data_IF_227264975006
#
_entry.id   IF_227264975006
#
_cell.length_a   1.000
_cell.length_b   1.000
_cell.length_c   1.000
_cell.angle_alpha   90.00
_cell.angle_beta   90.00
_cell.angle_gamma   90.00
#
_symmetry.space_group_name_H-M   'P 1'
#
loop_
_entity.id
_entity.type
_entity.pdbx_description
1 polymer ?
#
# COMPACT_ATOMS: atom_id res chain seq x y z
N UNK A 1 46.76 24.38 -31.21
CA UNK A 1 45.86 25.10 -30.45
C UNK A 1 44.65 24.02 -30.35
N UNK A 2 44.54 23.44 -28.89
CA UNK A 2 43.37 22.34 -28.54
C UNK A 2 42.46 22.50 -28.92
N UNK A 3 41.73 21.61 -29.22
CA UNK A 3 40.24 21.29 -29.25
C UNK A 3 39.11 21.66 -28.32
N UNK A 4 37.98 22.01 -27.73
CA UNK A 4 37.15 21.65 -26.42
C UNK A 4 36.18 21.29 -26.85
N UNK A 5 35.84 19.76 -26.39
CA UNK A 5 35.29 18.74 -26.97
C UNK A 5 35.34 17.65 -25.79
N UNK A 6 35.22 18.45 -24.63
CA UNK A 6 35.14 17.28 -23.10
C UNK A 6 34.45 18.00 -22.43
N UNK A 7 33.28 18.45 -22.00
CA UNK A 7 31.98 18.91 -21.18
C UNK A 7 30.98 18.06 -21.02
N UNK A 8 30.96 17.28 -22.06
CA UNK A 8 29.31 16.16 -22.08
C UNK A 8 29.47 14.85 -21.56
N UNK A 9 30.13 14.32 -20.65
CA UNK A 9 30.68 13.22 -20.20
C UNK A 9 30.18 13.41 -18.53
N UNK A 10 30.21 14.37 -18.07
CA UNK A 10 29.63 14.84 -16.38
C UNK A 10 28.41 14.83 -16.25
N UNK A 11 27.47 14.90 -16.99
CA UNK A 11 26.11 14.97 -16.62
C UNK A 11 25.74 13.67 -16.84
N UNK A 12 26.13 12.97 -17.20
CA UNK A 12 25.43 11.70 -17.53
C UNK A 12 25.62 10.24 -16.03
N UNK A 13 26.77 10.51 -15.67
CA UNK A 13 26.74 9.62 -14.78
C UNK A 13 26.40 9.57 -12.65
N UNK A 14 25.44 11.10 -13.12
CA UNK A 14 24.34 11.18 -12.05
C UNK A 14 23.59 10.82 -12.37
N UNK A 15 22.69 10.86 -13.23
CA UNK A 15 22.06 10.42 -13.35
C UNK A 15 21.25 8.42 -13.20
N UNK A 16 22.48 8.11 -13.38
CA UNK A 16 22.42 6.38 -13.41
C UNK A 16 21.62 5.94 -12.08
N UNK A 17 22.67 6.79 -11.07
CA UNK A 17 22.10 6.25 -9.74
C UNK A 17 20.80 6.36 -9.03
N UNK A 18 20.49 7.27 -9.44
CA UNK A 18 18.98 8.03 -9.20
C UNK A 18 17.85 7.05 -10.03
N UNK A 19 17.75 6.48 -10.89
CA UNK A 19 16.30 5.93 -11.25
C UNK A 19 15.80 4.87 -10.26
N UNK A 20 16.72 3.87 -9.25
CA UNK A 20 15.72 3.33 -9.11
C UNK A 20 15.71 3.44 -7.27
N UNK A 21 16.43 4.79 -6.90
CA UNK A 21 16.03 5.30 -5.91
C UNK A 21 14.53 6.19 -5.70
N UNK A 22 14.79 7.02 -6.71
CA UNK A 22 13.44 7.74 -7.18
C UNK A 22 12.14 7.19 -7.24
N UNK A 23 11.94 5.53 -8.12
CA UNK A 23 11.13 4.97 -8.44
C UNK A 23 10.67 4.14 -6.82
N UNK A 24 11.46 3.93 -5.99
CA UNK A 24 11.08 3.67 -4.49
C UNK A 24 10.32 4.75 -3.95
N UNK A 25 10.88 6.02 -4.13
CA UNK A 25 10.50 6.93 -3.42
C UNK A 25 8.68 7.14 -4.13
N UNK A 26 8.56 7.09 -5.37
CA UNK A 26 7.33 7.44 -6.08
C UNK A 26 6.64 6.51 -5.82
N UNK A 27 7.03 4.84 -5.40
CA UNK A 27 6.18 3.87 -5.32
C UNK A 27 5.68 4.12 -3.61
N UNK A 28 6.55 5.03 -2.43
CA UNK A 28 5.98 4.75 -1.54
C UNK A 28 5.02 5.16 -1.08
N UNK A 29 4.19 6.47 -1.48
CA UNK A 29 2.74 6.65 -1.22
C UNK A 29 2.00 5.35 -1.40
N UNK A 30 2.05 4.72 -2.49
CA UNK A 30 1.15 3.28 -2.79
C UNK A 30 1.50 2.17 -2.25
N UNK A 31 2.56 2.20 -1.63
CA UNK A 31 3.15 0.94 -0.20
C UNK A 31 2.62 1.13 0.85
N UNK A 32 2.69 2.53 1.51
CA UNK A 32 1.52 2.95 2.28
C UNK A 32 0.39 2.53 2.30
N UNK A 33 -0.23 3.13 1.38
CA UNK A 33 -1.61 2.92 0.92
C UNK A 33 -1.98 0.77 0.92
N UNK A 34 -1.00 0.12 0.73
CA UNK A 34 -1.33 -1.06 0.31
C UNK A 34 -1.28 -1.84 1.98
N UNK A 35 0.09 -1.24 2.72
CA UNK A 35 0.17 -1.75 3.99
C UNK A 35 -0.92 -1.40 4.89
N UNK A 36 -1.21 -0.17 4.94
CA UNK A 36 -2.71 0.26 5.64
C UNK A 36 -4.17 -0.59 4.97
N UNK A 37 -4.28 -0.78 3.72
CA UNK A 37 -5.09 -1.58 3.49
C UNK A 37 -4.85 -2.94 4.07
N UNK A 38 -3.58 -4.02 3.39
CA UNK A 38 -3.64 -5.25 4.44
C UNK A 38 -3.64 -5.19 5.67
N UNK A 39 -3.55 -4.17 6.53
CA UNK A 39 -3.65 -4.16 8.33
C UNK A 39 -5.29 -3.84 8.44
N UNK A 40 -6.39 -3.38 7.53
CA UNK A 40 -7.80 -3.13 7.84
C UNK A 40 -8.31 -4.35 7.11
N UNK A 41 -7.85 -5.02 6.25
CA UNK A 41 -8.25 -6.21 5.92
C UNK A 41 -7.94 -7.62 7.17
N UNK A 42 -6.91 -8.02 7.46
CA UNK A 42 -6.20 -8.78 8.20
C UNK A 42 -7.17 -8.24 10.18
N UNK A 43 -7.52 -6.89 10.34
CA UNK A 43 -8.24 -6.34 11.45
C UNK A 43 -9.58 -6.63 11.47
N UNK A 44 -10.18 -6.77 9.99
CA UNK A 44 -11.50 -7.14 10.07
C UNK A 44 -12.23 -8.17 9.52
N UNK A 45 -10.93 -9.43 9.22
CA UNK A 45 -11.38 -10.95 8.59
C UNK A 45 -11.29 -11.21 9.79
N UNK A 46 -10.19 -10.76 11.26
CA UNK A 46 -10.05 -11.33 12.13
C UNK A 46 -11.36 -11.28 13.22
N UNK A 47 -12.31 -10.13 12.97
CA UNK A 47 -13.26 -9.69 13.63
C UNK A 47 -14.46 -11.00 13.20
N UNK A 48 -14.81 -11.06 11.59
CA UNK A 48 -15.73 -11.50 11.33
C UNK A 48 -15.26 -13.14 11.63
N UNK A 49 -14.01 -13.86 11.47
CA UNK A 49 -13.69 -14.83 11.89
C UNK A 49 -14.13 -15.44 13.07
N UNK A 50 -13.53 -14.23 14.02
CA UNK A 50 -14.23 -14.65 15.74
C UNK A 50 -15.26 -14.51 15.98
N UNK A 51 -16.13 -13.96 15.21
CA UNK A 51 -17.68 -14.46 15.69
C UNK A 51 -18.42 -15.41 14.58
N UNK A 52 -17.73 -16.00 13.68
CA UNK A 52 -18.07 -17.12 13.12
C UNK A 52 -17.76 -18.10 13.85
N UNK A 53 -16.66 -18.37 14.47
CA UNK A 53 -15.54 -19.25 15.49
C UNK A 53 -16.51 -19.33 16.42
N UNK A 54 -17.24 -18.51 17.02
CA UNK A 54 -17.61 -18.82 18.91
C UNK A 54 -19.04 -19.16 18.53
N UNK A 55 -18.98 -20.74 18.97
CA UNK A 55 -20.08 -21.35 19.25
C UNK A 55 -21.33 -20.93 20.27
N UNK A 56 -20.78 -19.94 21.13
CA UNK A 56 -22.38 -18.96 21.82
C UNK A 56 -21.79 -17.60 21.83
N UNK A 57 -22.57 -17.16 20.41
CA UNK A 57 -22.49 -15.69 20.83
C UNK A 57 -23.62 -15.00 21.63
N UNK A 58 -24.20 -15.31 22.60
CA UNK A 58 -24.52 -14.74 23.70
C UNK A 58 -24.54 -14.16 24.41
N UNK A 59 -22.49 -14.58 24.61
CA UNK A 59 -21.73 -14.31 26.35
C UNK A 59 -20.20 -13.55 25.67
N UNK A 60 -20.26 -13.32 24.10
CA UNK A 60 -19.10 -12.42 23.61
C UNK A 60 -19.36 -11.11 24.09
N UNK A 61 -20.63 -10.68 23.73
CA UNK A 61 -20.74 -8.86 23.93
C UNK A 61 -20.54 -8.42 22.48
N UNK A 62 -20.39 -9.37 21.43
CA UNK A 62 -19.96 -8.87 20.11
C UNK A 62 -21.02 -8.28 19.52
N UNK A 63 -21.67 -7.07 19.27
CA UNK A 63 -22.76 -6.53 18.95
C UNK A 63 -22.70 -6.45 17.43
N UNK A 64 -24.22 -6.58 16.93
CA UNK A 64 -24.18 -5.81 15.69
C UNK A 64 -23.27 -4.88 15.04
N UNK A 65 -23.36 -3.49 15.84
CA UNK A 65 -22.22 -2.74 15.70
C UNK A 65 -20.55 -2.84 15.50
N UNK A 66 -19.97 -3.93 16.44
CA UNK A 66 -18.76 -4.32 15.93
C UNK A 66 -18.59 -5.17 14.65
N UNK A 67 -19.38 -5.94 14.19
CA UNK A 67 -19.61 -6.56 12.68
C UNK A 67 -19.39 -5.56 11.82
N UNK A 68 -20.41 -4.66 11.81
CA UNK A 68 -20.57 -3.51 10.53
C UNK A 68 -19.14 -2.92 10.78
N UNK A 69 -18.46 -2.52 11.99
CA UNK A 69 -17.10 -1.86 11.73
C UNK A 69 -16.37 -3.07 11.50
N UNK A 70 -16.35 -4.42 11.36
CA UNK A 70 -15.23 -5.06 10.79
C UNK A 70 -15.20 -5.06 9.44
N UNK A 71 -16.57 -4.97 9.18
CA UNK A 71 -17.03 -5.32 7.89
C UNK A 71 -16.96 -3.88 6.96
N UNK A 72 -16.53 -2.73 7.44
CA UNK A 72 -16.16 -1.73 7.15
C UNK A 72 -14.58 -1.38 7.01
N UNK A 73 -13.85 -1.76 8.05
CA UNK A 73 -12.41 -2.35 7.95
C UNK A 73 -12.06 -3.20 6.71
N UNK A 74 -12.45 -4.25 6.56
CA UNK A 74 -12.39 -4.97 5.19
C UNK A 74 -12.85 -3.96 3.94
N UNK A 75 -13.52 -3.52 3.87
CA UNK A 75 -14.02 -2.81 2.62
C UNK A 75 -13.13 -1.48 2.66
N UNK A 76 -12.69 -1.13 3.70
CA UNK A 76 -11.75 0.08 3.33
C UNK A 76 -10.23 -0.37 2.84
N UNK A 77 -9.86 -1.81 3.74
CA UNK A 77 -8.59 -2.45 3.34
C UNK A 77 -8.61 -2.81 1.93
N UNK A 78 -9.82 -3.36 1.23
CA UNK A 78 -9.56 -3.57 -0.23
C UNK A 78 -9.61 -1.92 -0.99
N UNK A 79 -10.26 -1.54 -0.71
CA UNK A 79 -10.18 -0.22 -1.22
C UNK A 79 -8.86 0.63 -1.44
N UNK A 80 -8.08 0.85 -0.32
CA UNK A 80 -6.47 1.50 -0.17
C UNK A 80 -5.82 -0.03 -1.01
N UNK A 81 -6.41 -1.29 -1.39
CA UNK A 81 -5.54 -2.17 -2.21
C UNK A 81 -5.50 -1.84 -3.41
N UNK A 82 -6.85 -1.83 -3.61
CA UNK A 82 -6.86 -0.77 -5.29
C UNK A 82 -6.79 0.42 -5.90
N UNK A 83 -6.92 1.41 -4.79
CA UNK A 83 -5.93 2.59 -4.91
C UNK A 83 -4.57 2.36 -4.87
N UNK A 84 -3.80 1.67 -3.92
CA UNK A 84 -2.50 1.44 -4.36
C UNK A 84 -2.03 0.55 -5.73
N UNK A 85 -2.77 -0.37 -6.07
CA UNK A 85 -2.27 -1.25 -6.93
C UNK A 85 -2.74 -0.16 -8.35
N UNK A 86 -3.28 0.62 -8.77
CA UNK A 86 -3.81 2.10 -9.74
C UNK A 86 -2.56 2.75 -9.65
N UNK A 87 -2.47 3.40 -8.14
CA UNK A 87 -1.39 3.99 -7.98
C UNK A 87 -0.24 3.54 -8.35
N UNK A 88 0.65 2.66 -8.72
CA UNK A 88 1.75 2.13 -8.91
C UNK A 88 1.64 1.82 -10.02
N UNK A 89 0.83 1.17 -10.33
CA UNK A 89 0.47 0.75 -11.99
C UNK A 89 1.02 2.22 -13.13
N UNK A 90 0.15 3.38 -12.66
CA UNK A 90 0.05 4.77 -13.28
C UNK A 90 1.97 5.07 -13.03
N UNK A 91 2.41 4.84 -12.25
CA UNK A 91 3.86 5.41 -11.85
C UNK A 91 4.64 4.61 -12.65
N UNK A 92 4.01 2.92 -13.00
CA UNK A 92 4.83 2.11 -13.80
C UNK A 92 5.02 1.66 -15.12
N UNK A 93 4.22 2.56 -16.06
CA UNK A 93 3.77 2.69 -17.49
C UNK A 93 4.21 3.80 -17.63
#
# INVERSE_FOLDING_TARGET
MPSPDDDSATGQSLNGDHEPRWLGVRLLPAAVLAWLGVLALLTGVHGVWWMLGESTPAHAGYGVPSLLWDSALVFVGVYFLTVAVGSAADRLG
#
